data_IF_191429947395
#
_entry.id   IF_191429947395
#
_cell.length_a   1.000
_cell.length_b   1.000
_cell.length_c   1.000
_cell.angle_alpha   90.00
_cell.angle_beta   90.00
_cell.angle_gamma   90.00
#
_symmetry.space_group_name_H-M   'P 1'
#
loop_
_entity.id
_entity.type
_entity.pdbx_description
1 polymer ?
#
# COMPACT_ATOMS: atom_id res chain seq x y z
N UNK A 1 -0.24 -23.17 -14.61
CA UNK A 1 -2.03 -23.30 -15.17
C UNK A 1 -3.26 -22.34 -13.84
N UNK A 2 -2.77 -23.13 -12.67
CA UNK A 2 -4.19 -22.55 -11.65
C UNK A 2 -3.98 -20.88 -11.31
N UNK A 3 -2.96 -20.59 -11.59
CA UNK A 3 -2.56 -19.24 -11.47
C UNK A 3 -3.44 -17.83 -12.45
N UNK A 4 -3.24 -18.76 -13.69
CA UNK A 4 -4.20 -17.91 -15.23
C UNK A 4 -5.62 -18.35 -14.57
N UNK A 5 -5.83 -19.40 -14.50
CA UNK A 5 -7.44 -19.98 -14.04
C UNK A 5 -7.77 -19.12 -13.01
N UNK A 6 -7.35 -18.59 -12.18
CA UNK A 6 -7.50 -17.71 -10.96
C UNK A 6 -7.35 -16.28 -11.85
N UNK A 7 -6.94 -16.04 -12.43
CA UNK A 7 -7.02 -14.57 -12.49
C UNK A 7 -7.50 -14.85 -13.46
N UNK A 8 -8.03 -15.63 -14.76
CA UNK A 8 -9.18 -15.42 -15.68
C UNK A 8 -10.49 -14.91 -14.79
N UNK A 9 -10.74 -15.99 -13.59
CA UNK A 9 -11.91 -15.93 -12.57
C UNK A 9 -11.87 -14.44 -11.90
N UNK A 10 -10.80 -14.07 -11.55
CA UNK A 10 -10.96 -12.81 -10.55
C UNK A 10 -11.33 -11.69 -12.25
N UNK A 11 -10.55 -11.88 -13.14
CA UNK A 11 -11.18 -10.82 -14.32
C UNK A 11 -12.52 -11.01 -14.66
N UNK A 12 -12.89 -12.39 -15.43
CA UNK A 12 -13.98 -12.27 -16.30
C UNK A 12 -15.52 -12.40 -15.06
N UNK A 13 -15.07 -13.11 -14.01
CA UNK A 13 -15.98 -13.06 -13.41
C UNK A 13 -16.09 -12.43 -12.15
N UNK A 14 -15.33 -12.27 -11.29
CA UNK A 14 -15.81 -10.56 -10.09
C UNK A 14 -15.33 -9.16 -10.49
N UNK A 15 -14.64 -9.16 -11.54
CA UNK A 15 -13.88 -7.41 -11.64
C UNK A 15 -15.47 -7.09 -12.58
N UNK A 16 -16.34 -7.40 -13.34
CA UNK A 16 -17.24 -6.81 -13.81
C UNK A 16 -18.17 -6.93 -13.13
N UNK A 17 -19.07 -7.44 -12.25
CA UNK A 17 -19.43 -7.05 -11.08
C UNK A 17 -19.23 -6.11 -9.65
N UNK A 18 -18.50 -5.73 -10.29
CA UNK A 18 -17.47 -4.80 -8.87
C UNK A 18 -17.30 -3.49 -9.54
N UNK A 19 -16.61 -3.70 -10.63
CA UNK A 19 -16.53 -2.34 -11.60
C UNK A 19 -17.15 -2.54 -13.27
N UNK A 20 -18.08 -1.26 -13.39
CA UNK A 20 -18.70 -1.41 -14.56
C UNK A 20 -17.93 -0.71 -15.61
N UNK A 21 -16.96 -1.16 -16.55
CA UNK A 21 -15.86 -1.06 -17.26
C UNK A 21 -16.61 -0.63 -18.21
N UNK A 22 -17.81 -0.43 -18.37
CA UNK A 22 -18.27 0.65 -19.60
C UNK A 22 -18.88 1.87 -18.63
N UNK A 23 -19.37 2.29 -17.55
CA UNK A 23 -19.30 3.20 -17.06
C UNK A 23 -18.13 3.75 -16.94
N UNK A 24 -16.97 3.45 -16.16
CA UNK A 24 -15.64 3.70 -16.48
C UNK A 24 -15.59 4.27 -17.58
N UNK A 25 -15.64 3.80 -18.84
CA UNK A 25 -15.43 4.34 -19.91
C UNK A 25 -15.84 5.30 -20.73
N UNK A 26 -17.29 5.58 -20.38
CA UNK A 26 -17.97 6.21 -20.76
C UNK A 26 -17.78 7.68 -19.97
N UNK A 27 -17.61 7.58 -18.26
CA UNK A 27 -16.87 8.81 -18.19
C UNK A 27 -15.66 9.36 -18.13
N UNK A 28 -14.44 8.36 -18.60
CA UNK A 28 -13.06 8.59 -19.32
C UNK A 28 -13.22 9.47 -21.16
N UNK A 29 -14.47 9.49 -21.55
CA UNK A 29 -15.07 9.59 -22.90
C UNK A 29 -15.00 10.81 -22.65
N UNK A 30 -16.12 11.21 -21.39
CA UNK A 30 -16.75 12.88 -21.25
C UNK A 30 -15.65 13.54 -20.95
N UNK A 31 -14.89 13.47 -20.47
CA UNK A 31 -13.53 14.18 -20.12
C UNK A 31 -12.99 15.19 -20.96
N UNK A 32 -12.59 15.97 -20.84
CA UNK A 32 -11.77 16.64 -21.73
C UNK A 32 -10.41 16.31 -21.85
N UNK A 33 -9.24 16.33 -23.14
CA UNK A 33 -8.30 15.88 -22.74
C UNK A 33 -7.29 16.53 -22.11
N UNK A 34 -7.45 17.85 -21.17
CA UNK A 34 -6.59 17.97 -20.52
C UNK A 34 -6.99 17.38 -18.87
N UNK A 35 -7.82 17.28 -18.49
CA UNK A 35 -8.12 15.94 -17.50
C UNK A 35 -7.87 15.04 -17.81
N UNK A 36 -8.13 14.26 -18.93
CA UNK A 36 -7.20 12.89 -18.93
C UNK A 36 -5.28 13.12 -18.78
N UNK A 37 -5.30 14.24 -19.44
CA UNK A 37 -4.12 14.42 -19.21
C UNK A 37 -2.92 14.14 -17.77
N UNK A 38 -4.11 15.22 -17.14
CA UNK A 38 -3.51 15.56 -15.58
C UNK A 38 -3.81 14.51 -14.63
N UNK A 39 -5.11 13.71 -15.30
CA UNK A 39 -5.38 12.00 -14.53
C UNK A 39 -4.14 10.92 -15.04
N UNK A 40 -3.94 11.04 -15.92
CA UNK A 40 -3.16 10.05 -16.43
C UNK A 40 -1.24 10.36 -15.74
N UNK A 41 -1.09 11.33 -15.89
CA UNK A 41 0.19 12.03 -15.93
C UNK A 41 0.11 11.94 -13.74
N UNK A 42 -1.00 11.95 -13.30
CA UNK A 42 -1.06 11.60 -12.21
C UNK A 42 -0.59 10.06 -11.41
N UNK A 43 -1.26 9.69 -12.31
CA UNK A 43 -1.67 7.86 -12.42
C UNK A 43 0.42 7.00 -12.57
N UNK A 44 0.23 8.22 -13.70
CA UNK A 44 1.91 7.64 -13.66
C UNK A 44 3.00 7.93 -12.98
N UNK A 45 3.02 9.50 -11.97
CA UNK A 45 3.54 9.56 -11.09
C UNK A 45 2.86 8.46 -9.56
N UNK A 46 2.15 8.01 -9.55
CA UNK A 46 1.68 6.95 -8.65
C UNK A 46 2.33 6.04 -9.19
N UNK A 47 2.64 5.60 -10.01
CA UNK A 47 3.23 4.20 -9.98
C UNK A 47 4.65 4.44 -10.03
N UNK A 48 5.23 5.76 -10.50
CA UNK A 48 6.40 6.03 -10.19
C UNK A 48 7.33 6.22 -8.70
N UNK A 49 6.27 6.67 -7.51
CA UNK A 49 6.48 6.79 -6.38
C UNK A 49 6.18 5.60 -5.17
N UNK A 50 5.69 4.79 -6.07
CA UNK A 50 6.22 3.46 -5.16
C UNK A 50 7.25 2.70 -5.70
N UNK A 51 8.43 3.04 -6.10
CA UNK A 51 9.48 2.82 -6.67
C UNK A 51 10.96 3.64 -5.08
N UNK A 52 10.19 4.90 -4.76
CA UNK A 52 10.90 5.19 -3.49
C UNK A 52 10.79 4.84 -2.64
N UNK A 53 10.09 4.57 -1.87
CA UNK A 53 10.71 3.95 -0.46
C UNK A 53 11.18 2.41 -0.86
N UNK A 54 11.46 1.77 -1.80
CA UNK A 54 11.87 0.59 -1.93
C UNK A 54 13.85 1.31 -2.35
N UNK A 55 14.23 2.35 -2.92
CA UNK A 55 15.32 2.58 -3.48
C UNK A 55 15.93 3.16 -2.19
N UNK A 56 15.05 3.88 -1.45
CA UNK A 56 15.52 4.67 -0.14
C UNK A 56 16.14 3.52 0.97
N UNK A 57 15.08 2.36 0.93
CA UNK A 57 15.21 0.85 2.28
C UNK A 57 16.33 -0.10 1.32
N UNK A 58 16.58 0.07 0.65
CA UNK A 58 17.33 -1.12 -0.34
C UNK A 58 18.74 -0.69 -0.79
N UNK A 59 19.31 -0.10 -0.06
CA UNK A 59 20.70 0.87 -0.79
C UNK A 59 21.31 -0.57 -2.11
N UNK A 60 21.69 0.22 -3.30
CA UNK A 60 22.08 -0.41 -4.48
C UNK A 60 21.14 -1.06 -5.36
N UNK A 61 19.98 -0.91 -5.13
CA UNK A 61 18.65 -1.10 -5.84
C UNK A 61 18.61 -0.22 -7.16
N UNK A 62 18.61 -0.19 -8.63
CA UNK A 62 18.64 0.39 -9.55
C UNK A 62 16.81 0.69 -9.59
N UNK A 63 16.63 2.04 -9.77
CA UNK A 63 15.52 2.41 -10.40
C UNK A 63 14.72 1.36 -11.36
N UNK A 64 15.44 0.48 -12.33
CA UNK A 64 14.68 -0.67 -13.38
C UNK A 64 14.40 -1.29 -12.66
N UNK A 65 15.42 -1.97 -11.73
CA UNK A 65 14.93 -3.41 -10.58
C UNK A 65 13.86 -2.90 -9.49
N UNK A 66 13.74 -1.51 -9.36
CA UNK A 66 12.44 -0.95 -8.50
C UNK A 66 11.42 -1.00 -9.23
N UNK A 67 11.65 -1.02 -10.59
CA UNK A 67 10.06 -0.52 -11.41
C UNK A 67 9.71 -2.54 -11.60
N UNK A 68 10.58 -2.94 -12.34
CA UNK A 68 10.07 -4.73 -12.60
C UNK A 68 9.77 -5.14 -11.21
N UNK A 69 10.09 -5.04 -9.91
CA UNK A 69 9.77 -5.62 -8.87
C UNK A 69 8.67 -5.10 -8.69
N UNK A 70 8.58 -3.65 -8.28
CA UNK A 70 7.58 -2.84 -7.61
C UNK A 70 5.98 -3.39 -8.73
N UNK A 71 6.00 -3.31 -9.73
CA UNK A 71 4.78 -3.31 -10.54
C UNK A 71 4.43 -5.11 -10.85
N UNK A 72 5.70 -5.67 -10.86
CA UNK A 72 5.29 -6.80 -10.90
C UNK A 72 4.74 -7.73 -9.29
N UNK A 73 5.47 -7.47 -8.20
CA UNK A 73 4.98 -7.61 -7.01
C UNK A 73 3.37 -7.33 -6.63
N UNK A 74 3.24 -5.66 -7.18
CA UNK A 74 1.16 -4.94 -7.29
C UNK A 74 0.87 -6.03 -8.05
N UNK A 75 1.23 -6.30 -9.04
CA UNK A 75 -0.01 -7.13 -10.05
C UNK A 75 -0.44 -8.16 -9.37
N UNK A 76 0.81 -9.20 -8.97
CA UNK A 76 0.55 -10.51 -8.25
C UNK A 76 -0.48 -10.19 -6.58
N UNK A 77 0.01 -9.23 -6.33
CA UNK A 77 -0.62 -8.86 -4.94
C UNK A 77 -2.26 -8.18 -4.93
N UNK A 78 -2.10 -7.77 -6.33
CA UNK A 78 -3.61 -7.89 -6.53
C UNK A 78 -4.57 -8.91 -7.28
N UNK A 79 -4.07 -9.45 -7.35
CA UNK A 79 -4.12 -11.08 -8.39
C UNK A 79 -4.98 -12.34 -7.53
N UNK A 80 -4.15 -12.07 -6.73
CA UNK A 80 -4.09 -13.67 -6.09
C UNK A 80 -4.49 -13.42 -4.48
N UNK A 81 -5.65 -14.49 -4.11
CA UNK A 81 -5.74 -14.55 -2.71
C UNK A 81 -4.39 -14.84 -1.72
N UNK A 82 -4.84 -14.44 -1.02
CA UNK A 82 -3.51 -13.72 -0.17
C UNK A 82 -2.54 -13.06 -0.76
N UNK A 83 -2.73 -12.18 -2.05
CA UNK A 83 -2.13 -11.74 -2.82
C UNK A 83 -0.36 -10.64 -2.20
N UNK A 84 -1.05 -10.32 -1.09
CA UNK A 84 0.09 -9.19 -0.09
C UNK A 84 1.24 -10.94 0.21
N UNK A 85 1.00 -11.61 0.59
CA UNK A 85 1.83 -13.00 1.13
C UNK A 85 2.73 -12.92 -0.15
N UNK A 86 2.26 -13.65 -1.19
CA UNK A 86 2.94 -13.97 -2.49
C UNK A 86 3.79 -12.83 -2.92
N UNK A 87 3.04 -11.58 -2.85
CA UNK A 87 3.44 -10.44 -3.58
C UNK A 87 4.91 -10.32 -2.95
N UNK A 88 5.27 -10.51 -1.26
CA UNK A 88 6.60 -10.65 -0.53
C UNK A 88 7.71 -11.32 -1.36
N UNK A 89 7.11 -12.66 -1.29
CA UNK A 89 7.80 -13.95 -1.58
C UNK A 89 8.31 -13.73 -3.08
N UNK A 90 7.59 -12.96 -4.06
CA UNK A 90 8.13 -12.76 -5.29
C UNK A 90 9.18 -11.44 -5.23
N UNK A 91 8.59 -10.36 -4.35
CA UNK A 91 9.69 -9.39 -4.12
C UNK A 91 11.19 -10.20 -3.50
N UNK A 92 11.00 -10.91 -2.70
CA UNK A 92 12.46 -11.92 -2.26
C UNK A 92 12.90 -12.85 -3.26
N UNK A 93 12.03 -12.97 -4.08
CA UNK A 93 12.68 -13.54 -5.47
C UNK A 93 13.78 -12.71 -6.27
N UNK A 94 12.88 -11.88 -6.51
CA UNK A 94 13.53 -10.48 -7.63
C UNK A 94 15.18 -9.92 -6.87
N UNK A 95 14.47 -9.28 -5.69
CA UNK A 95 15.96 -8.98 -4.74
C UNK A 95 17.30 -10.53 -4.78
N UNK A 96 16.80 -11.48 -4.55
CA UNK A 96 18.08 -12.37 -4.28
C UNK A 96 18.71 -12.75 -5.93
N UNK A 97 17.31 -12.46 -6.79
CA UNK A 97 18.28 -12.58 -8.14
C UNK A 97 18.75 -11.85 -8.77
N UNK A 98 18.93 -10.47 -8.19
CA UNK A 98 19.68 -9.18 -8.22
C UNK A 98 20.78 -9.27 -7.47
N UNK A 99 21.36 -10.40 -6.35
CA UNK A 99 22.44 -10.32 -5.82
C UNK A 99 22.30 -10.14 -4.08
N UNK A 100 21.30 -9.46 -4.24
CA UNK A 100 20.94 -9.16 -2.53
C UNK A 100 21.05 -10.27 -1.49
N UNK A 101 21.55 -9.72 -0.31
CA UNK A 101 21.70 -11.18 0.08
C UNK A 101 20.64 -11.17 1.50
N UNK A 102 20.22 -12.19 1.88
CA UNK A 102 18.80 -12.36 2.90
C UNK A 102 18.41 -11.35 3.75
N UNK A 103 19.33 -10.98 4.73
CA UNK A 103 19.66 -10.35 5.65
C UNK A 103 19.03 -8.96 4.75
N UNK A 104 19.76 -8.26 4.22
CA UNK A 104 19.11 -6.64 2.66
C UNK A 104 17.76 -6.83 2.99
N UNK A 105 17.18 -8.02 1.87
CA UNK A 105 15.91 -8.54 1.53
C UNK A 105 15.31 -7.73 2.67
N UNK A 106 15.24 -8.67 4.01
CA UNK A 106 14.63 -8.88 4.75
C UNK A 106 14.60 -7.68 5.96
N UNK A 107 15.76 -6.64 6.39
CA UNK A 107 15.56 -5.21 6.51
C UNK A 107 14.51 -4.55 5.66
N UNK A 108 15.04 -4.50 4.17
CA UNK A 108 13.85 -3.61 3.38
C UNK A 108 13.15 -3.89 3.02
N UNK A 109 12.21 -5.05 3.60
CA UNK A 109 10.55 -5.32 3.14
C UNK A 109 9.94 -5.06 4.80
N UNK A 110 11.21 -5.16 5.92
CA UNK A 110 10.68 -5.20 7.43
C UNK A 110 10.09 -3.45 6.96
N UNK A 111 11.27 -2.84 6.75
CA UNK A 111 11.35 -1.14 7.45
C UNK A 111 10.47 -0.44 6.51
N UNK A 112 10.19 -0.87 5.03
CA UNK A 112 9.26 -0.33 4.01
C UNK A 112 7.68 -0.95 4.57
N UNK A 113 7.47 -1.63 5.49
CA UNK A 113 5.99 -2.56 5.83
C UNK A 113 6.12 -1.70 6.73
N UNK A 114 7.16 -1.54 7.91
CA UNK A 114 6.70 -0.49 9.25
C UNK A 114 6.59 0.90 9.34
N UNK A 115 7.31 1.63 7.63
CA UNK A 115 6.98 2.94 7.40
C UNK A 115 5.43 3.50 6.39
N UNK A 116 5.39 2.33 6.04
CA UNK A 116 3.65 2.07 4.78
C UNK A 116 2.61 2.22 6.73
N UNK A 117 2.80 1.24 7.46
CA UNK A 117 1.43 1.42 8.63
C UNK A 117 1.87 2.80 8.78
N UNK A 118 3.02 3.16 9.65
CA UNK A 118 2.92 4.55 10.23
C UNK A 118 2.70 5.51 9.81
N UNK A 119 2.92 5.81 8.28
CA UNK A 119 2.22 6.90 7.06
C UNK A 119 0.43 6.45 7.51
N UNK A 120 -0.13 5.15 7.19
CA UNK A 120 -1.58 4.65 7.34
C UNK A 120 -2.26 5.06 8.90
N UNK A 121 -1.59 4.91 9.74
CA UNK A 121 -1.81 5.29 11.00
C UNK A 121 -1.87 6.57 11.22
N UNK A 122 -0.95 7.68 10.87
CA UNK A 122 -0.76 8.89 10.93
C UNK A 122 -1.56 9.81 9.90
N UNK A 123 -1.83 9.47 8.80
CA UNK A 123 -2.52 10.10 7.93
C UNK A 123 -4.09 10.61 8.70
N UNK A 124 -4.81 9.88 9.28
CA UNK A 124 -6.07 10.32 9.29
C UNK A 124 -5.63 11.59 10.73
N UNK A 125 -5.19 10.99 11.84
CA UNK A 125 -4.79 11.81 12.59
C UNK A 125 -4.41 13.35 12.22
N UNK A 126 -3.83 13.02 10.99
CA UNK A 126 -3.92 14.59 10.10
C UNK A 126 -4.98 15.37 9.60
N UNK A 127 -5.48 14.33 8.83
CA UNK A 127 -7.19 14.64 8.15
C UNK A 127 -7.71 15.21 9.32
N UNK A 128 -8.22 14.52 10.21
CA UNK A 128 -9.20 14.72 11.51
C UNK A 128 -8.41 15.85 11.93
N UNK A 129 -7.31 16.45 12.45
CA UNK A 129 -6.70 17.61 12.75
C UNK A 129 -7.04 18.87 11.98
N UNK A 130 -6.66 18.56 10.53
CA UNK A 130 -7.19 19.47 9.56
C UNK A 130 -8.84 19.63 9.77
N UNK A 131 -9.88 18.67 9.84
CA UNK A 131 -11.50 19.16 9.47
C UNK A 131 -11.54 19.46 11.22
N UNK A 132 -10.77 19.64 12.28
CA UNK A 132 -10.89 20.14 13.16
C UNK A 132 -11.03 21.71 13.43
N UNK A 133 -9.74 22.01 12.35
CA UNK A 133 -9.09 23.29 12.16
C UNK A 133 -10.02 24.14 11.30
N UNK A 134 -10.59 23.73 10.35
CA UNK A 134 -11.50 23.60 9.43
C UNK A 134 -12.97 24.34 9.89
N UNK A 135 -13.14 23.72 11.05
CA UNK A 135 -14.58 23.88 11.12
C UNK A 135 -15.66 22.86 10.58
N UNK A 136 -15.12 21.74 9.82
CA UNK A 136 -15.80 20.73 9.27
C UNK A 136 -16.04 19.71 9.97
N UNK A 137 -15.73 19.45 11.55
CA UNK A 137 -15.64 18.29 12.40
C UNK A 137 -17.00 18.16 12.69
N UNK A 138 -17.52 17.05 12.25
CA UNK A 138 -18.65 16.85 13.39
C UNK A 138 -18.92 16.39 14.44
N UNK A 139 -19.01 16.98 15.73
CA UNK A 139 -18.68 16.70 17.10
C UNK A 139 -18.92 15.42 17.43
N UNK A 140 -19.13 14.15 16.71
CA UNK A 140 -18.59 12.44 16.95
C UNK A 140 -17.45 12.21 16.84
N UNK A 141 -16.87 12.90 16.42
CA UNK A 141 -15.63 12.12 15.89
C UNK A 141 -14.38 12.20 16.95
N UNK A 142 -14.30 13.12 17.95
CA UNK A 142 -13.62 13.38 18.87
C UNK A 142 -13.11 12.29 19.61
N UNK A 143 -13.76 11.10 19.78
CA UNK A 143 -13.01 10.17 20.18
C UNK A 143 -12.63 8.57 19.64
N UNK A 144 -12.83 9.07 18.19
CA UNK A 144 -12.15 8.45 16.86
C UNK A 144 -10.75 8.71 17.07
N UNK A 145 -10.96 9.91 16.87
CA UNK A 145 -9.62 10.32 17.03
C UNK A 145 -8.14 10.49 17.51
N UNK A 146 -9.13 10.53 18.99
CA UNK A 146 -8.05 10.04 20.33
C UNK A 146 -7.76 8.58 20.42
N UNK A 147 -8.42 7.83 20.11
CA UNK A 147 -8.48 6.27 19.73
C UNK A 147 -7.40 6.26 18.09
N UNK A 148 -7.55 6.82 17.75
CA UNK A 148 -6.36 6.67 16.64
C UNK A 148 -5.04 7.54 16.84
N UNK A 149 -5.01 8.35 17.24
CA UNK A 149 -3.88 8.77 18.48
C UNK A 149 -3.15 7.94 19.06
N UNK A 150 -3.77 7.64 19.89
CA UNK A 150 -3.68 6.27 21.05
C UNK A 150 -2.48 5.16 20.29
N UNK A 151 -3.12 4.52 18.94
CA UNK A 151 -2.67 3.08 18.50
C UNK A 151 -1.45 3.92 17.81
N UNK A 152 -1.50 5.29 17.74
CA UNK A 152 -0.52 5.70 16.79
C UNK A 152 0.65 5.68 17.42
N UNK A 153 0.85 6.48 18.90
CA UNK A 153 1.68 6.81 19.52
C UNK A 153 2.13 5.19 20.16
N UNK A 154 1.02 4.03 20.43
CA UNK A 154 1.94 3.08 21.31
C UNK A 154 2.45 2.32 19.86
N UNK A 155 2.43 2.36 18.49
CA UNK A 155 3.14 1.79 17.57
C UNK A 155 4.29 2.57 17.29
N UNK A 156 5.03 3.80 17.59
CA UNK A 156 5.58 4.39 17.55
C UNK A 156 6.40 4.10 18.57
N UNK A 157 5.97 3.83 20.13
CA UNK A 157 6.12 3.59 20.91
C UNK A 157 7.31 2.38 21.07
N UNK A 158 6.08 1.29 20.76
CA UNK A 158 6.70 -0.38 20.56
C UNK A 158 7.75 -0.37 19.39
N UNK A 159 7.50 0.63 18.75
CA UNK A 159 9.09 0.49 17.46
C UNK A 159 10.34 0.98 18.53
N UNK A 160 9.91 2.27 19.17
CA UNK A 160 11.52 3.07 19.66
C UNK A 160 11.62 2.04 20.70
N UNK A 161 10.88 1.27 21.35
CA UNK A 161 11.37 0.66 22.38
C UNK A 161 11.88 -0.88 22.20
N UNK A 162 11.33 -0.70 20.83
CA UNK A 162 12.38 -2.14 20.50
C UNK A 162 13.59 -2.34 19.97
N UNK A 163 13.95 -1.18 19.20
CA UNK A 163 15.22 -0.24 19.02
C UNK A 163 16.48 0.18 20.06
N UNK A 164 15.61 0.31 21.35
CA UNK A 164 16.26 1.00 22.27
C UNK A 164 17.11 0.10 23.41
N UNK A 165 16.59 -1.40 23.30
CA UNK A 165 18.05 -2.25 23.88
C UNK A 165 17.79 -3.57 23.20
N UNK A 166 18.77 -4.43 23.44
CA UNK A 166 19.41 -5.29 22.58
C UNK A 166 18.23 -6.89 23.31
N UNK A 167 18.10 -6.46 24.84
CA UNK A 167 17.17 -7.53 25.54
C UNK A 167 16.21 -7.53 24.93
N UNK A 168 15.29 -6.29 24.74
CA UNK A 168 13.69 -6.14 24.37
C UNK A 168 13.63 -6.90 22.90
N UNK A 169 15.03 -6.11 22.34
CA UNK A 169 15.09 -7.24 20.53
C UNK A 169 15.01 -8.61 20.62
N UNK A 170 16.18 -9.29 21.66
CA UNK A 170 15.81 -10.82 21.47
C UNK A 170 14.58 -10.84 22.43
N UNK A 171 13.85 -10.10 23.44
CA UNK A 171 12.53 -10.83 23.57
C UNK A 171 11.19 -10.86 22.91
N UNK A 172 11.12 -9.78 21.77
CA UNK A 172 10.22 -9.67 21.02
C UNK A 172 10.54 -10.81 19.90
N UNK A 173 11.74 -11.05 19.44
CA UNK A 173 12.26 -11.51 18.87
C UNK A 173 11.75 -13.24 19.03
N UNK A 174 11.98 -13.63 20.53
CA UNK A 174 11.71 -14.65 20.92
C UNK A 174 9.93 -15.11 20.97
N UNK A 175 9.85 -13.80 21.22
CA UNK A 175 7.84 -14.22 21.11
C UNK A 175 7.37 -14.06 19.85
N UNK A 176 7.79 -13.72 18.22
CA UNK A 176 7.50 -13.40 17.23
C UNK A 176 7.91 -15.28 16.73
N UNK A 177 9.22 -15.23 17.26
CA UNK A 177 9.65 -17.30 16.98
C UNK A 177 8.86 -18.05 17.34
N UNK A 178 8.01 -17.60 19.24
CA UNK A 178 6.86 -18.21 19.32
C UNK A 178 5.40 -18.06 18.45
N UNK A 179 5.06 -17.39 18.28
CA UNK A 179 3.78 -16.97 17.08
C UNK A 179 3.97 -17.54 15.77
N UNK A 180 5.39 -17.66 15.53
CA UNK A 180 5.31 -18.37 13.88
C UNK A 180 5.28 -20.01 14.36
N UNK A 181 5.86 -20.37 15.25
CA UNK A 181 5.83 -21.76 16.00
C UNK A 181 4.74 -22.30 15.93
N UNK A 182 3.95 -21.33 16.14
CA UNK A 182 2.56 -22.06 16.52
C UNK A 182 1.77 -22.78 15.35
N UNK A 183 1.56 -22.51 14.34
CA UNK A 183 0.98 -23.39 13.19
C UNK A 183 1.89 -25.29 12.84
N UNK A 184 3.44 -24.59 12.95
CA UNK A 184 4.28 -25.84 12.89
C UNK A 184 3.91 -26.77 14.45
N UNK A 185 3.60 -26.29 15.48
CA UNK A 185 3.31 -26.84 16.23
C UNK A 185 1.97 -28.06 16.31
N UNK A 186 1.03 -27.30 16.04
CA UNK A 186 0.05 -27.46 15.57
C UNK A 186 0.03 -28.69 14.09
N UNK A 187 1.04 -28.91 13.67
CA UNK A 187 1.10 -29.98 12.86
C UNK A 187 2.23 -30.73 13.30
N UNK A 188 2.40 -30.81 14.06
CA UNK A 188 3.31 -32.47 14.91
C UNK A 188 4.54 -31.91 14.51
N UNK A 189 5.20 -30.73 13.84
CA UNK A 189 6.79 -30.68 13.73
C UNK A 189 7.17 -29.72 14.93
N UNK A 190 8.23 -30.75 15.43
CA UNK A 190 9.15 -30.05 16.51
C UNK A 190 10.32 -29.35 15.84
N UNK A 191 11.12 -28.25 16.37
CA UNK A 191 11.40 -27.63 16.36
C UNK A 191 11.16 -25.83 16.34
N UNK A 192 12.15 -25.22 17.45
CA UNK A 192 12.20 -23.63 17.60
C UNK A 192 13.18 -23.17 16.68
N UNK A 193 12.65 -22.18 16.02
CA UNK A 193 14.22 -21.65 14.82
C UNK A 193 14.77 -20.17 15.73
N UNK A 194 15.84 -20.43 16.15
CA UNK A 194 16.32 -19.52 17.36
C UNK A 194 16.72 -18.14 16.43
N UNK A 195 16.12 -16.98 16.91
CA UNK A 195 15.80 -16.21 16.15
C UNK A 195 16.30 -14.53 17.10
N UNK A 196 16.72 -15.20 18.12
CA UNK A 196 17.55 -14.63 18.70
C UNK A 196 18.82 -14.28 18.45
N UNK A 197 19.64 -14.29 17.85
CA UNK A 197 20.94 -13.38 16.99
C UNK A 197 20.91 -12.87 16.24
N UNK A 198 19.52 -13.27 15.26
CA UNK A 198 19.17 -12.45 13.71
C UNK A 198 18.72 -11.39 14.38
N UNK A 199 17.65 -11.36 15.35
CA UNK A 199 16.92 -10.06 15.93
C UNK A 199 18.21 -9.05 16.66
N UNK A 200 19.04 -9.45 17.24
CA UNK A 200 20.09 -8.13 17.61
C UNK A 200 20.88 -7.75 16.22
N UNK A 201 21.18 -8.52 15.41
CA UNK A 201 21.85 -7.97 13.86
C UNK A 201 20.82 -7.15 13.37
N UNK A 202 19.54 -7.35 12.73
CA UNK A 202 18.73 -6.63 12.37
C UNK A 202 18.27 -5.49 12.99
N UNK A 203 18.45 -5.42 14.50
CA UNK A 203 18.00 -3.86 15.09
C UNK A 203 19.41 -3.49 15.31
N UNK A 204 20.68 -3.45 14.89
CA UNK A 204 22.12 -3.23 14.87
C UNK A 204 21.66 -2.40 13.04
N UNK A 205 20.95 -2.88 11.93
CA UNK A 205 20.99 -2.98 10.78
C UNK A 205 19.79 -1.71 10.36
N UNK A 206 18.72 -1.95 11.42
CA UNK A 206 17.70 -0.83 11.53
C UNK A 206 18.11 0.59 11.74
N UNK A 207 19.05 0.24 13.25
CA UNK A 207 19.43 1.23 13.74
C UNK A 207 20.65 2.23 12.77
N UNK A 208 21.47 1.58 11.85
CA UNK A 208 21.81 2.07 11.06
C UNK A 208 21.47 2.62 9.92
N UNK A 209 20.62 1.95 9.04
CA UNK A 209 19.43 2.62 7.97
C UNK A 209 19.32 4.11 8.28
N UNK A 210 18.22 3.78 9.70
CA UNK A 210 17.44 4.81 10.28
C UNK A 210 18.56 6.42 10.70
N UNK A 211 19.03 5.93 10.89
CA UNK A 211 20.30 7.40 11.32
C UNK A 211 20.80 8.18 10.35
N UNK A 212 20.81 7.30 8.71
CA UNK A 212 20.58 7.83 7.84
C UNK A 212 19.68 8.65 6.67
N UNK A 213 18.60 7.41 7.31
CA UNK A 213 17.74 7.68 5.97
C UNK A 213 16.45 7.80 6.50
N UNK A 214 16.02 8.13 8.06
CA UNK A 214 14.54 7.65 8.02
C UNK A 214 13.64 8.92 7.34
N UNK A 215 14.15 10.07 7.44
CA UNK A 215 13.85 11.68 6.65
C UNK A 215 13.29 10.97 5.14
N UNK A 216 14.58 10.46 4.23
CA UNK A 216 13.98 9.96 3.53
C UNK A 216 13.01 8.85 3.13
N UNK A 217 13.11 8.02 4.09
CA UNK A 217 12.05 7.06 3.95
C UNK A 217 10.73 7.57 4.47
N UNK A 218 10.20 8.50 5.28
CA UNK A 218 9.10 9.05 5.55
C UNK A 218 8.78 10.12 4.48
N UNK A 219 9.88 10.90 3.58
CA UNK A 219 9.39 11.69 2.32
C UNK A 219 8.91 10.40 1.36
N UNK A 220 9.95 9.89 1.11
CA UNK A 220 9.63 8.49 0.29
C UNK A 220 7.81 8.31 0.42
N UNK A 221 7.59 7.78 1.71
CA UNK A 221 6.52 7.08 1.86
C UNK A 221 5.58 7.96 1.93
N UNK A 222 5.66 9.10 2.19
CA UNK A 222 4.50 10.13 2.24
C UNK A 222 4.17 10.66 1.18
N UNK A 223 5.32 10.93 0.00
CA UNK A 223 5.25 11.10 -1.85
C UNK A 223 4.59 10.25 -2.31
N UNK A 224 4.26 8.44 -2.07
CA UNK A 224 3.75 7.64 -1.99
C UNK A 224 2.19 7.70 -2.10
N UNK A 225 2.23 7.89 -0.68
CA UNK A 225 0.70 8.13 -0.76
C UNK A 225 -0.35 9.15 -1.07
N UNK A 226 0.73 10.44 -0.53
CA UNK A 226 0.01 11.55 -1.38
C UNK A 226 -0.14 11.91 -2.96
N UNK A 227 0.22 10.99 -3.51
CA UNK A 227 0.42 10.61 -4.78
C UNK A 227 -0.95 9.80 -5.35
N UNK A 228 -0.99 8.96 -4.36
CA UNK A 228 -3.03 8.05 -4.78
C UNK A 228 -3.03 8.45 -4.56
N UNK A 229 -3.71 9.77 -3.25
CA UNK A 229 -4.61 10.89 -2.57
C UNK A 229 -4.78 11.65 -4.15
N UNK A 230 -4.10 12.18 -4.38
CA UNK A 230 -4.20 12.92 -5.69
C UNK A 230 -4.67 12.39 -6.96
N UNK A 231 -4.27 11.12 -7.21
CA UNK A 231 -5.17 10.30 -8.14
C UNK A 231 -7.01 10.42 -7.71
N UNK A 232 -7.00 10.37 -6.05
CA UNK A 232 -8.75 9.80 -6.07
C UNK A 232 -9.01 11.68 -6.22
N UNK A 233 -8.30 12.69 -5.67
CA UNK A 233 -8.50 14.25 -5.85
C UNK A 233 -9.20 14.67 -6.95
N UNK A 234 -8.08 14.53 -7.64
CA UNK A 234 -8.16 14.78 -9.66
C UNK A 234 -9.45 13.71 -10.27
N UNK A 235 -9.59 12.53 -9.94
CA UNK A 235 -10.94 11.91 -10.62
C UNK A 235 -12.32 12.33 -9.93
N UNK A 236 -12.05 12.53 -8.56
CA UNK A 236 -13.67 13.31 -7.97
C UNK A 236 -13.30 14.89 -8.77
N UNK A 237 -12.73 15.66 -9.08
CA UNK A 237 -12.84 16.71 -10.00
C UNK A 237 -13.23 16.33 -11.13
N UNK A 238 -12.59 15.96 -11.90
CA UNK A 238 -12.76 15.68 -12.89
C UNK A 238 -14.33 14.83 -13.70
N UNK A 239 -15.04 14.41 -12.83
CA UNK A 239 -15.82 13.84 -12.76
C UNK A 239 -17.29 14.78 -12.36
N UNK A 240 -16.89 15.58 -11.85
CA UNK A 240 -18.04 16.56 -11.38
C UNK A 240 -17.70 17.09 -10.26
N UNK A 241 -17.40 16.27 -8.92
CA UNK A 241 -17.78 16.69 -7.69
C UNK A 241 -16.61 17.78 -7.10
N UNK A 242 -17.73 18.58 -7.14
CA UNK A 242 -17.26 20.23 -6.68
C UNK A 242 -16.64 20.40 -5.46
N UNK A 243 -15.74 21.27 -5.41
CA UNK A 243 -14.76 21.34 -3.96
C UNK A 243 -16.02 21.84 -2.97
N UNK A 244 -16.84 22.70 -3.21
CA UNK A 244 -18.16 23.03 -2.26
C UNK A 244 -18.86 22.15 -1.83
N UNK A 245 -18.58 20.57 -2.26
CA UNK A 245 -20.05 19.31 -2.36
C UNK A 245 -18.84 18.75 -1.16
N UNK A 246 -17.58 18.89 -1.47
CA UNK A 246 -17.04 17.97 -0.68
C UNK A 246 -15.26 18.33 -0.73
N UNK A 247 -14.69 19.12 -0.08
CA UNK A 247 -13.51 19.71 0.27
C UNK A 247 -12.33 18.83 0.18
N UNK A 248 -11.24 19.15 -0.27
CA UNK A 248 -10.55 18.08 -0.23
C UNK A 248 -9.38 17.79 1.00
N UNK A 249 -9.86 18.56 2.03
CA UNK A 249 -9.68 17.93 3.25
C UNK A 249 -10.53 16.76 3.48
N UNK A 250 -11.95 16.46 3.43
CA UNK A 250 -13.13 15.67 3.78
C UNK A 250 -12.90 14.34 2.23
N UNK A 251 -12.04 14.64 1.24
CA UNK A 251 -11.77 13.68 0.44
C UNK A 251 -10.32 13.09 1.28
N UNK A 252 -9.43 13.93 2.06
CA UNK A 252 -8.01 13.65 2.75
C UNK A 252 -8.83 12.63 3.72
N UNK A 253 -9.74 12.51 4.05
CA UNK A 253 -10.01 12.05 5.33
C UNK A 253 -10.26 10.71 5.25
N UNK A 254 -11.42 10.92 4.12
CA UNK A 254 -11.95 9.78 3.70
C UNK A 254 -11.12 8.49 2.88
N UNK A 255 -9.81 9.27 2.38
CA UNK A 255 -9.09 8.57 1.71
C UNK A 255 -8.45 7.98 2.94
N UNK A 256 -8.08 8.71 3.79
CA UNK A 256 -6.91 8.12 5.16
C UNK A 256 -7.94 7.13 6.29
N UNK A 257 -9.19 7.29 5.89
CA UNK A 257 -10.03 6.21 6.96
C UNK A 257 -9.96 4.82 6.15
N UNK A 258 -10.13 5.07 4.23
CA UNK A 258 -10.37 3.28 3.78
C UNK A 258 -8.57 2.68 3.68
N UNK A 259 -7.68 3.95 3.39
CA UNK A 259 -6.28 3.27 3.73
C UNK A 259 -6.01 2.34 4.73
N UNK A 260 -6.46 3.27 6.36
CA UNK A 260 -6.66 2.18 7.23
C UNK A 260 -6.96 0.74 6.89
N UNK A 261 -8.48 0.64 7.06
CA UNK A 261 -9.30 -0.44 7.09
C UNK A 261 -8.40 -1.42 5.71
N UNK A 262 -7.80 -0.69 4.90
CA UNK A 262 -7.01 -1.76 4.21
C UNK A 262 -5.81 -2.41 4.46
N UNK A 263 -5.37 -1.82 5.79
CA UNK A 263 -4.44 -2.33 6.27
C UNK A 263 -4.74 -3.79 6.52
N UNK A 264 -6.12 -4.22 6.77
CA UNK A 264 -6.08 -6.10 6.94
C UNK A 264 -6.78 -6.21 5.74
N UNK A 265 -6.35 -7.75 5.68
CA UNK A 265 -6.48 -8.13 4.46
C UNK A 265 -7.85 -8.75 4.32
N UNK A 266 -8.65 -8.29 3.80
CA UNK A 266 -10.05 -8.79 4.17
C UNK A 266 -10.27 -9.33 2.83
N UNK A 267 -9.93 -8.67 1.64
CA UNK A 267 -10.14 -8.88 0.05
C UNK A 267 -9.51 -9.09 -0.23
N UNK A 268 -8.56 -9.81 -1.64
CA UNK A 268 -7.67 -9.11 -2.73
C UNK A 268 -7.65 -8.15 -3.01
N UNK A 269 -6.80 -7.08 -2.87
CA UNK A 269 -6.50 -6.11 -3.20
C UNK A 269 -7.41 -5.06 -2.56
N UNK A 270 -8.35 -4.86 -1.72
CA UNK A 270 -8.99 -4.33 -0.81
C UNK A 270 -10.42 -4.26 -2.05
N UNK A 271 -10.68 -5.30 -2.78
CA UNK A 271 -11.60 -5.37 -3.54
C UNK A 271 -13.23 -5.02 -2.65
N UNK A 272 -13.93 -4.20 -3.21
CA UNK A 272 -15.02 -3.95 -2.56
C UNK A 272 -15.65 -2.84 -1.16
N UNK A 273 -14.15 -3.03 -0.42
CA UNK A 273 -13.95 -2.76 0.76
C UNK A 273 -13.50 -0.82 0.30
N UNK A 274 -12.58 -0.60 -0.59
CA UNK A 274 -12.14 0.69 -1.08
C UNK A 274 -12.66 1.41 -1.48
N UNK A 275 -13.72 0.78 -2.73
CA UNK A 275 -14.85 1.13 -3.39
C UNK A 275 -16.11 1.61 -2.54
N UNK A 276 -16.35 0.95 -2.07
CA UNK A 276 -17.67 0.82 -1.13
C UNK A 276 -16.99 1.97 0.05
N UNK A 277 -16.12 1.76 1.03
CA UNK A 277 -15.82 2.69 1.94
C UNK A 277 -15.42 3.99 1.36
N UNK A 278 -14.50 4.26 0.20
CA UNK A 278 -14.79 5.28 -0.91
C UNK A 278 -16.24 5.89 -0.83
N UNK A 279 -16.18 5.20 -1.22
CA UNK A 279 -18.13 5.73 -1.83
C UNK A 279 -19.20 6.55 -0.98
N UNK A 280 -19.02 5.50 0.25
CA UNK A 280 -19.85 5.55 1.94
C UNK A 280 -19.67 7.15 1.76
N UNK A 281 -18.36 6.81 2.32
CA UNK A 281 -17.60 8.21 3.08
C UNK A 281 -17.93 9.52 2.19
N UNK A 282 -17.67 9.43 1.44
CA UNK A 282 -17.75 10.79 -0.19
C UNK A 282 -19.19 11.16 -0.10
N UNK A 283 -19.99 10.47 0.02
CA UNK A 283 -21.21 11.13 -0.16
C UNK A 283 -21.62 11.00 0.64
N UNK A 284 -21.32 10.82 2.43
CA UNK A 284 -22.03 11.76 3.76
C UNK A 284 -21.25 12.50 3.69
N UNK A 285 -20.16 12.92 3.22
CA UNK A 285 -19.26 14.06 3.37
C UNK A 285 -20.45 15.24 2.51
N UNK A 286 -20.94 14.60 1.13
CA UNK A 286 -21.94 15.57 0.75
C UNK A 286 -22.10 15.49 -0.96
N UNK A 287 -20.75 14.84 -1.52
CA UNK A 287 -20.68 14.37 -2.28
C UNK A 287 -22.30 13.41 -3.22
N UNK A 288 -22.06 13.38 -4.64
CA UNK A 288 -23.65 12.80 -5.45
C UNK A 288 -22.97 12.04 -5.75
N UNK A 289 -24.15 10.96 -5.35
CA UNK A 289 -23.80 9.61 -5.45
C UNK A 289 -23.70 9.09 -7.24
N UNK A 290 -23.97 9.44 -7.55
CA UNK A 290 -23.77 8.82 -9.12
C UNK A 290 -21.80 9.26 -9.25
N UNK A 291 -21.87 10.47 -9.11
CA UNK A 291 -20.29 10.95 -9.51
C UNK A 291 -19.50 10.76 -8.42
N UNK A 292 -19.79 10.50 -7.36
CA UNK A 292 -18.82 9.74 -6.39
C UNK A 292 -18.33 8.26 -6.63
N UNK A 293 -19.86 7.44 -7.47
CA UNK A 293 -18.97 6.05 -8.07
C UNK A 293 -18.36 6.33 -8.97
N UNK A 294 -18.75 7.21 -9.84
CA UNK A 294 -17.89 7.16 -10.91
C UNK A 294 -16.54 7.67 -10.53
N UNK A 295 -16.16 8.49 -10.11
CA UNK A 295 -15.04 9.25 -9.41
C UNK A 295 -13.75 7.88 -8.79
N UNK A 296 -14.48 7.11 -7.78
CA UNK A 296 -14.61 6.05 -7.27
C UNK A 296 -13.73 4.78 -8.59
N UNK A 297 -14.57 4.57 -9.19
CA UNK A 297 -14.61 3.72 -10.47
C UNK A 297 -13.41 3.80 -11.10
N UNK A 298 -13.51 5.09 -11.53
CA UNK A 298 -11.77 6.17 -12.52
C UNK A 298 -10.61 5.79 -11.69
N UNK A 299 -10.60 6.09 -10.01
CA UNK A 299 -9.32 6.10 -9.19
C UNK A 299 -9.06 4.44 -9.10
N UNK A 300 -9.93 3.45 -9.34
CA UNK A 300 -9.48 2.05 -8.97
C UNK A 300 -9.43 1.35 -9.91
N UNK A 301 -9.50 2.09 -11.51
CA UNK A 301 -9.04 1.68 -12.82
C UNK A 301 -7.59 2.10 -13.04
N UNK A 302 -7.48 3.11 -12.63
CA UNK A 302 -5.98 3.95 -12.63
C UNK A 302 -5.24 3.32 -11.75
N UNK A 303 -5.48 2.56 -10.19
CA UNK A 303 -4.05 2.25 -9.19
C UNK A 303 -4.38 1.05 -9.13
N UNK A 304 -5.83 0.36 -9.23
CA UNK A 304 -5.46 -1.42 -9.29
C UNK A 304 -5.44 -2.20 -10.67
N UNK A 305 -6.46 -2.13 -11.67
CA UNK A 305 -6.41 -2.55 -13.03
C UNK A 305 -5.33 -1.91 -13.70
N UNK A 306 -4.91 -0.70 -14.12
CA UNK A 306 -3.61 0.10 -15.17
C UNK A 306 -2.12 -0.88 -14.41
N UNK A 307 -2.30 -1.05 -13.04
CA UNK A 307 -0.52 -2.08 -12.55
C UNK A 307 -0.59 -2.82 -13.00
N UNK A 308 -1.79 -4.20 -13.34
CA UNK A 308 -1.29 -5.29 -14.14
C UNK A 308 -0.90 -5.81 -15.25
N UNK A 309 -1.75 -5.18 -16.19
CA UNK A 309 -0.62 -5.48 -17.27
C UNK A 309 0.71 -4.49 -17.57
N UNK A 310 0.73 -4.09 -16.89
CA UNK A 310 1.84 -3.17 -16.83
C UNK A 310 2.97 -4.16 -15.73
N UNK A 311 2.53 -4.66 -14.64
CA UNK A 311 3.06 -5.79 -14.19
C UNK A 311 3.42 -7.03 -14.67
N UNK A 312 2.61 -7.55 -15.62
CA UNK A 312 2.38 -8.43 -16.64
C UNK A 312 4.12 -8.63 -17.42
N UNK A 313 3.84 -7.11 -18.58
CA UNK A 313 4.75 -6.91 -19.35
C UNK A 313 5.70 -6.91 -18.56
N UNK A 314 6.10 -6.30 -17.39
CA UNK A 314 7.50 -6.03 -16.34
C UNK A 314 8.47 -7.58 -16.07
N UNK A 315 6.98 -8.63 -15.52
CA UNK A 315 7.74 -9.77 -15.37
C UNK A 315 8.20 -10.48 -16.67
N UNK A 316 7.17 -10.44 -18.28
CA UNK A 316 7.82 -10.97 -19.12
C UNK A 316 9.26 -10.45 -19.43
N UNK A 317 9.62 -8.91 -19.41
CA UNK A 317 10.71 -8.36 -20.03
C UNK A 317 12.20 -9.19 -18.87
N UNK A 318 11.25 -9.20 -17.46
CA UNK A 318 12.67 -9.91 -16.81
C UNK A 318 13.20 -11.09 -16.99
N UNK A 319 11.93 -12.21 -17.08
CA UNK A 319 12.32 -13.65 -17.78
C UNK A 319 13.04 -13.88 -18.82
N UNK A 320 12.74 -12.58 -19.93
CA UNK A 320 13.65 -12.75 -21.13
C UNK A 320 15.11 -12.78 -20.83
N UNK A 321 15.27 -11.40 -19.92
CA UNK A 321 16.91 -11.30 -19.46
C UNK A 321 16.94 -11.94 -19.01
N UNK A 322 16.58 -13.02 -17.85
CA UNK A 322 17.45 -14.33 -17.49
C UNK A 322 17.56 -15.42 -18.43
N UNK A 323 16.83 -15.91 -19.11
CA UNK A 323 16.88 -16.86 -19.84
C UNK A 323 17.71 -16.67 -20.90
N UNK A 324 18.49 -15.17 -21.24
CA UNK A 324 19.35 -14.86 -22.39
C UNK A 324 20.83 -14.92 -21.23
N UNK A 325 20.92 -15.06 -19.89
CA UNK A 325 22.02 -15.52 -19.19
C UNK A 325 22.28 -16.91 -18.88
N UNK A 326 21.55 -17.80 -19.11
CA UNK A 326 21.99 -19.53 -19.02
C UNK A 326 21.72 -19.92 -20.10
#
# INVERSE_FOLDING_TARGET
MLAVAVVAVVYLALLPRLVDVGEVWATLRAMTWLELVTLLGAAAWNLVSYLLPQLVALPGLTPRQAAIESHTSTAVGNLLPAGQAVGLGVTYRFYSSYGFAPSQIALSLLIQGVWNNFVKLGMPIVAFGLLVLTGHAAGGLAPVAVVGVAVFVSALATFALMLSSERRAVRIGAALAAAASLPRRLAGRQGRPSWAAGAVRFRVDVIALLRRRWHWLTLATLVSHLSLFLVLLLALRHVGVAASQVSWIQVLAAFALVRLLSAFPITPGGLGVVELGLAAVLVVAGGDKEDVVAAVLVFRALTFLLPMPIGALTYWLWRRAEGRET
#
